data_IF_815681330840
#
_entry.id   IF_815681330840
#
_cell.length_a   1.000
_cell.length_b   1.000
_cell.length_c   1.000
_cell.angle_alpha   90.00
_cell.angle_beta   90.00
_cell.angle_gamma   90.00
#
_symmetry.space_group_name_H-M   'P 1'
#
loop_
_entity.id
_entity.type
_entity.pdbx_description
1 polymer ?
#
# COMPACT_ATOMS: atom_id res chain seq x y z
N UNK A 1 34.75 -24.56 0.25
CA UNK A 1 33.34 -23.41 -0.18
C UNK A 1 33.24 -23.25 1.68
N UNK A 2 33.70 -21.98 1.91
CA UNK A 2 33.81 -21.36 3.23
C UNK A 2 32.21 -21.53 4.01
N UNK A 3 32.32 -21.41 5.17
CA UNK A 3 31.63 -21.50 6.22
C UNK A 3 30.44 -20.52 6.03
N UNK A 4 30.82 -19.56 5.67
CA UNK A 4 29.66 -18.34 5.29
C UNK A 4 28.42 -18.78 4.04
N UNK A 5 29.30 -19.80 3.30
CA UNK A 5 27.99 -20.28 2.06
C UNK A 5 27.46 -21.47 2.78
N UNK A 6 27.49 -21.94 3.48
CA UNK A 6 26.74 -23.05 4.36
C UNK A 6 25.60 -22.01 4.96
N UNK A 7 26.10 -20.93 6.26
CA UNK A 7 25.32 -20.21 6.62
C UNK A 7 23.93 -19.39 5.98
N UNK A 8 24.57 -19.02 4.55
CA UNK A 8 23.67 -18.39 3.76
C UNK A 8 22.67 -19.19 2.91
N UNK A 9 23.32 -20.73 2.85
CA UNK A 9 22.59 -21.47 2.23
C UNK A 9 21.00 -21.78 3.14
N UNK A 10 21.46 -22.26 4.05
CA UNK A 10 20.91 -22.55 5.74
C UNK A 10 19.90 -21.66 5.66
N UNK A 11 19.99 -20.17 6.11
CA UNK A 11 19.15 -18.85 5.74
C UNK A 11 17.90 -18.82 4.80
N UNK A 12 18.70 -19.13 3.59
CA UNK A 12 17.67 -19.37 2.33
C UNK A 12 16.15 -19.97 2.66
N UNK A 13 17.20 -21.73 2.63
CA UNK A 13 16.16 -22.71 3.13
C UNK A 13 15.37 -22.49 3.90
N UNK A 14 15.41 -22.26 5.75
CA UNK A 14 15.03 -22.29 6.55
C UNK A 14 13.79 -21.18 6.71
N UNK A 15 14.49 -20.00 6.10
CA UNK A 15 13.67 -18.43 6.80
C UNK A 15 13.30 -18.15 5.66
N UNK A 16 13.98 -18.09 3.93
CA UNK A 16 13.40 -16.45 3.08
C UNK A 16 12.63 -18.06 2.22
N UNK A 17 12.56 -19.12 2.53
CA UNK A 17 11.56 -19.76 1.61
C UNK A 17 10.60 -19.93 1.76
N UNK A 18 10.59 -20.31 3.44
CA UNK A 18 9.10 -20.97 4.20
C UNK A 18 8.77 -19.25 4.22
N UNK A 19 8.80 -18.44 4.17
CA UNK A 19 8.27 -16.90 4.35
C UNK A 19 7.64 -16.90 3.39
N UNK A 20 8.61 -16.96 2.31
CA UNK A 20 8.26 -16.61 0.80
C UNK A 20 6.70 -17.97 0.21
N UNK A 21 7.00 -18.95 0.52
CA UNK A 21 6.00 -19.80 0.06
C UNK A 21 4.58 -19.03 0.97
N UNK A 22 4.93 -18.98 2.80
CA UNK A 22 3.63 -18.55 2.93
C UNK A 22 2.72 -17.14 2.60
N UNK A 23 3.48 -16.28 1.69
CA UNK A 23 3.08 -15.03 0.99
C UNK A 23 2.44 -15.14 -0.13
N UNK A 24 3.29 -16.69 -0.42
CA UNK A 24 2.31 -16.25 -2.29
C UNK A 24 1.47 -16.82 -1.72
N UNK A 25 1.17 -18.21 -0.64
CA UNK A 25 -0.14 -18.79 -0.34
C UNK A 25 -1.02 -17.79 0.48
N UNK A 26 -0.93 -16.91 1.12
CA UNK A 26 -1.78 -15.73 1.65
C UNK A 26 -2.15 -14.68 0.06
N UNK A 27 -1.57 -14.80 -0.43
CA UNK A 27 -1.79 -14.11 -1.80
C UNK A 27 -2.99 -14.30 -3.04
N UNK A 28 -2.57 -15.68 -2.71
CA UNK A 28 -3.81 -16.91 -3.50
C UNK A 28 -4.80 -16.73 -3.34
N UNK A 29 -5.28 -16.86 -1.87
CA UNK A 29 -6.81 -16.91 -1.16
C UNK A 29 -6.93 -15.40 -0.94
N UNK A 30 -6.26 -14.42 -0.56
CA UNK A 30 -6.19 -13.34 -0.02
C UNK A 30 -7.43 -12.00 -1.20
N UNK A 31 -8.91 -12.57 -0.71
CA UNK A 31 -9.67 -11.45 -1.36
C UNK A 31 -9.36 -9.70 -0.43
N UNK A 32 -8.93 -9.02 -1.06
CA UNK A 32 -8.79 -7.44 -0.21
C UNK A 32 -10.18 -7.07 -0.11
N UNK A 33 -11.06 -7.01 -0.66
CA UNK A 33 -12.80 -6.66 -0.60
C UNK A 33 -13.37 -7.16 0.56
N UNK A 34 -13.18 -8.50 0.35
CA UNK A 34 -13.54 -9.72 1.92
C UNK A 34 -12.91 -9.07 3.30
N UNK A 35 -11.45 -9.08 3.07
CA UNK A 35 -11.06 -8.61 4.28
C UNK A 35 -11.06 -7.24 4.59
N UNK A 36 -11.77 -6.19 3.71
CA UNK A 36 -12.32 -4.68 3.85
C UNK A 36 -13.59 -4.67 4.74
N UNK A 37 -14.21 -5.73 4.66
CA UNK A 37 -15.67 -5.83 4.96
C UNK A 37 -15.83 -6.19 6.04
N UNK A 38 -14.75 -7.22 6.77
CA UNK A 38 -14.66 -7.64 7.96
C UNK A 38 -13.77 -6.36 8.74
N UNK A 39 -12.78 -5.55 8.81
CA UNK A 39 -12.28 -4.50 9.59
C UNK A 39 -13.14 -3.60 9.68
N UNK A 40 -13.98 -3.56 8.58
CA UNK A 40 -14.97 -2.33 8.96
C UNK A 40 -16.18 -2.75 9.92
N UNK A 41 -16.73 -4.55 9.83
CA UNK A 41 -17.70 -4.42 10.54
C UNK A 41 -16.53 -4.62 12.14
N UNK A 42 -15.80 -4.47 12.65
CA UNK A 42 -14.60 -5.06 13.55
C UNK A 42 -15.42 -3.61 14.43
N UNK A 43 -15.34 -3.58 15.82
CA UNK A 43 -15.88 -2.38 16.74
C UNK A 43 -15.29 -2.17 17.09
N UNK A 44 -13.72 -1.95 16.43
CA UNK A 44 -13.15 -0.93 16.88
C UNK A 44 -12.50 -0.03 15.16
N UNK A 45 -13.20 0.74 14.74
CA UNK A 45 -12.96 1.53 13.37
C UNK A 45 -11.35 1.60 13.61
N UNK A 46 -10.96 0.89 12.29
CA UNK A 46 -9.54 0.98 12.21
C UNK A 46 -9.23 1.76 10.82
N UNK A 47 -10.33 1.81 10.36
CA UNK A 47 -10.67 2.83 8.74
C UNK A 47 -11.57 3.54 9.17
N UNK A 48 -10.58 5.13 8.53
CA UNK A 48 -11.56 6.28 8.64
C UNK A 48 -12.89 6.58 8.23
N UNK A 49 -12.88 5.57 7.12
CA UNK A 49 -13.80 5.59 6.17
C UNK A 49 -13.99 4.29 5.18
N UNK A 50 -15.15 3.38 5.31
CA UNK A 50 -15.47 2.04 5.14
C UNK A 50 -16.12 2.05 3.77
N UNK A 51 -15.88 0.92 2.94
CA UNK A 51 -15.68 1.12 1.41
C UNK A 51 -17.16 1.82 1.07
N UNK A 52 -18.25 1.04 1.55
CA UNK A 52 -19.98 1.64 1.42
C UNK A 52 -20.09 3.02 1.44
N UNK A 53 -19.37 3.61 2.98
CA UNK A 53 -19.40 4.99 2.95
C UNK A 53 -18.57 6.01 2.02
N UNK A 54 -17.67 5.28 1.36
CA UNK A 54 -16.71 5.54 0.33
C UNK A 54 -18.01 5.82 -1.04
N UNK A 55 -18.23 4.99 -1.39
CA UNK A 55 -19.32 4.85 -2.60
C UNK A 55 -20.49 6.12 -2.26
N UNK A 56 -21.11 5.97 -1.12
CA UNK A 56 -22.28 6.86 -1.11
C UNK A 56 -21.61 8.17 -1.67
N UNK A 57 -20.20 8.47 -0.59
CA UNK A 57 -19.69 9.60 -1.45
C UNK A 57 -19.44 10.20 -2.41
N UNK A 58 -19.01 9.20 -2.96
CA UNK A 58 -18.97 9.12 -4.38
C UNK A 58 -20.02 9.14 -5.11
N UNK A 59 -21.35 8.37 -4.97
CA UNK A 59 -22.32 9.30 -5.64
C UNK A 59 -22.63 10.19 -5.23
N UNK A 60 -22.66 10.88 -4.43
CA UNK A 60 -23.44 12.16 -3.92
C UNK A 60 -22.16 13.62 -4.81
N UNK A 61 -21.52 12.75 -5.10
CA UNK A 61 -20.45 13.37 -6.17
C UNK A 61 -20.82 13.54 -7.57
N UNK A 62 -21.69 13.02 -7.91
CA UNK A 62 -22.03 12.50 -9.57
C UNK A 62 -20.66 11.56 -10.06
N UNK A 63 -20.03 10.71 -9.47
CA UNK A 63 -18.78 9.99 -9.84
C UNK A 63 -19.29 8.65 -9.65
N UNK A 64 -18.62 7.61 -10.61
CA UNK A 64 -18.78 6.28 -10.86
C UNK A 64 -17.31 5.82 -9.94
N UNK A 65 -17.85 4.30 -9.43
CA UNK A 65 -16.51 4.24 -8.48
C UNK A 65 -15.50 3.03 -9.67
N UNK A 66 -16.34 2.90 -11.02
CA UNK A 66 -15.91 2.17 -12.34
C UNK A 66 -15.04 3.13 -12.77
N UNK A 67 -15.22 4.98 -13.22
CA UNK A 67 -14.56 5.83 -13.46
C UNK A 67 -13.21 5.83 -13.48
N UNK A 68 -12.43 5.32 -12.76
CA UNK A 68 -11.53 5.81 -12.19
C UNK A 68 -10.43 4.94 -13.47
N UNK A 69 -10.64 5.48 -14.38
CA UNK A 69 -8.76 4.40 -14.98
C UNK A 69 -7.89 4.74 -14.28
N UNK A 70 -7.10 3.84 -14.43
CA UNK A 70 -6.16 3.79 -13.40
C UNK A 70 -4.85 4.50 -13.75
N UNK A 71 -4.87 5.18 -14.67
CA UNK A 71 -4.25 6.19 -15.45
C UNK A 71 -4.04 7.77 -14.98
N UNK A 72 -4.71 7.95 -14.22
CA UNK A 72 -4.79 8.89 -13.59
C UNK A 72 -3.41 9.75 -13.09
N UNK A 73 -2.56 10.57 -14.01
CA UNK A 73 -0.91 11.10 -12.97
C UNK A 73 -1.65 11.35 -11.69
N UNK A 74 -0.57 10.61 -10.94
CA UNK A 74 -0.48 10.81 -9.85
C UNK A 74 -0.55 12.66 -9.25
N UNK A 75 -0.24 13.52 -10.39
CA UNK A 75 -0.31 14.65 -10.15
C UNK A 75 -1.78 15.22 -10.03
N UNK A 76 -2.70 14.80 -10.51
CA UNK A 76 -4.13 15.23 -10.17
C UNK A 76 -4.61 14.98 -9.00
N UNK A 77 -4.20 14.18 -8.23
CA UNK A 77 -4.20 13.85 -6.80
C UNK A 77 -3.99 14.81 -5.86
N UNK A 78 -2.81 15.17 -5.93
CA UNK A 78 -1.99 15.87 -4.58
C UNK A 78 -2.42 17.37 -4.77
N UNK A 79 -3.02 18.19 -4.57
CA UNK A 79 -3.02 19.45 -4.29
C UNK A 79 -1.88 20.25 -4.38
N UNK A 80 -1.87 21.28 -4.90
CA UNK A 80 -0.65 22.47 -5.06
C UNK A 80 0.43 22.55 -4.61
N UNK A 81 -0.82 22.53 -3.46
CA UNK A 81 0.14 22.63 -2.11
C UNK A 81 1.43 21.68 -1.35
N UNK A 82 0.76 20.52 -1.69
CA UNK A 82 1.54 19.59 -0.85
C UNK A 82 2.63 19.33 -1.82
N UNK A 83 2.52 19.65 -3.31
CA UNK A 83 3.81 19.35 -4.23
C UNK A 83 4.96 20.24 -3.88
N UNK A 84 4.46 21.47 -3.36
CA UNK A 84 5.39 22.85 -3.13
C UNK A 84 6.28 22.26 -1.84
N UNK A 85 5.50 21.52 -0.97
CA UNK A 85 6.23 21.41 0.45
C UNK A 85 7.11 20.16 -0.36
N UNK A 86 6.86 19.25 -0.64
CA UNK A 86 7.83 18.57 -1.03
C UNK A 86 8.83 18.50 -2.01
N UNK A 87 8.74 19.56 -2.86
CA UNK A 87 9.48 20.26 -3.65
C UNK A 87 10.71 20.96 -2.92
N UNK A 88 10.10 21.47 -1.82
CA UNK A 88 11.09 22.37 -0.70
C UNK A 88 11.91 21.71 0.11
N UNK A 89 11.31 20.28 1.15
CA UNK A 89 11.69 19.63 1.82
C UNK A 89 12.84 18.65 1.13
N UNK A 90 12.60 18.65 -0.44
CA UNK A 90 13.47 17.32 -1.06
C UNK A 90 14.85 19.00 -1.45
N UNK A 91 14.68 20.11 -1.53
CA UNK A 91 15.67 20.78 -2.04
C UNK A 91 16.42 21.35 -0.78
N UNK A 92 15.72 21.63 0.64
CA UNK A 92 16.31 21.48 1.75
C UNK A 92 17.39 20.22 2.13
N UNK A 93 16.66 18.93 1.94
CA UNK A 93 17.78 17.67 2.28
C UNK A 93 19.18 17.52 1.27
N UNK A 94 18.81 18.50 -0.41
CA UNK A 94 19.93 18.53 -1.13
C UNK A 94 21.00 19.35 -1.01
N UNK A 95 20.45 20.45 -0.63
CA UNK A 95 21.16 21.67 0.40
C UNK A 95 22.22 21.36 1.26
N UNK A 96 21.87 20.03 2.15
CA UNK A 96 22.30 19.84 3.44
C UNK A 96 23.21 18.69 3.38
N UNK A 97 23.15 18.05 2.48
CA UNK A 97 23.79 17.20 1.98
C UNK A 97 25.34 17.27 1.04
N UNK A 98 25.40 18.45 0.76
CA UNK A 98 26.23 19.34 -0.06
C UNK A 98 27.08 19.85 0.85
#
# INVERSE_FOLDING_TARGET
MGVSAVIAFSYYFFYVEVRRKAYMEFGKNYDPYQRMREICDYPIKYMHTCPSELAKRFEEKGLTVADRDYTIPLDDVVPETKKREFAHSNALERFLTR
#
